data_IF_856253586353
#
_entry.id   IF_856253586353
#
_cell.length_a   1.000
_cell.length_b   1.000
_cell.length_c   1.000
_cell.angle_alpha   90.00
_cell.angle_beta   90.00
_cell.angle_gamma   90.00
#
_symmetry.space_group_name_H-M   'P 1'
#
loop_
_entity.id
_entity.type
_entity.pdbx_description
1 polymer ?
#
# COMPACT_ATOMS: atom_id res chain seq x y z
N UNK A 1 -20.79 10.66 -0.81
CA UNK A 1 -21.08 9.74 -0.43
C UNK A 1 -19.85 8.83 0.40
N UNK A 2 -19.06 8.84 1.79
CA UNK A 2 -17.96 8.29 1.47
C UNK A 2 -17.82 6.62 1.29
N UNK A 3 -17.49 6.08 0.31
CA UNK A 3 -17.88 4.78 -0.60
C UNK A 3 -17.06 3.76 0.61
N UNK A 4 -16.15 4.26 1.48
CA UNK A 4 -15.60 3.61 2.50
C UNK A 4 -16.13 3.63 4.15
N UNK A 5 -17.16 3.12 4.08
CA UNK A 5 -17.34 2.88 5.89
C UNK A 5 -17.15 1.96 6.57
N UNK A 6 -16.75 2.04 8.07
CA UNK A 6 -16.19 0.77 8.28
C UNK A 6 -16.09 0.84 10.25
N UNK A 7 -17.18 -0.49 10.41
CA UNK A 7 -17.33 -0.45 12.47
C UNK A 7 -16.41 -0.81 12.96
N UNK A 8 -16.41 0.10 14.12
CA UNK A 8 -15.35 -0.09 14.95
C UNK A 8 -15.83 -0.15 16.44
N UNK A 9 -15.40 -0.80 17.71
CA UNK A 9 -15.93 -1.22 18.78
C UNK A 9 -14.82 -0.94 19.50
N UNK A 10 -14.85 -0.09 20.44
CA UNK A 10 -13.53 0.33 21.56
C UNK A 10 -13.46 -0.83 22.26
N UNK A 11 -12.16 -1.03 22.49
CA UNK A 11 -11.54 -1.84 23.65
C UNK A 11 -10.76 -2.10 24.92
N UNK A 12 -11.01 -2.11 25.78
CA UNK A 12 -10.65 -1.83 26.88
C UNK A 12 -9.12 -3.05 27.52
N UNK A 13 -9.71 -3.85 27.17
CA UNK A 13 -8.75 -5.48 26.91
C UNK A 13 -7.15 -5.13 25.97
N UNK A 14 -6.64 -4.86 26.63
CA UNK A 14 -5.39 -4.47 26.65
C UNK A 14 -4.05 -5.62 26.16
N UNK A 15 -2.87 -5.51 25.23
CA UNK A 15 -1.90 -6.74 25.67
C UNK A 15 -1.94 -7.81 24.37
N UNK A 16 -0.81 -8.36 24.40
CA UNK A 16 -0.51 -9.48 23.60
C UNK A 16 -1.71 -10.87 23.76
N UNK A 17 -1.54 -11.31 24.91
CA UNK A 17 -3.09 -12.52 24.92
C UNK A 17 -4.43 -11.96 24.74
N UNK A 18 -4.68 -10.73 25.16
CA UNK A 18 -6.29 -10.30 24.72
C UNK A 18 -6.12 -10.08 23.07
N UNK A 19 -5.22 -9.41 22.13
CA UNK A 19 -5.07 -9.34 21.05
C UNK A 19 -5.00 -10.75 19.86
N UNK A 20 -4.64 -11.49 20.93
CA UNK A 20 -4.29 -13.20 20.14
C UNK A 20 -6.11 -13.79 20.53
N UNK A 21 -6.64 -13.46 21.38
CA UNK A 21 -7.72 -14.10 21.86
C UNK A 21 -8.86 -13.55 20.79
N UNK A 22 -9.17 -12.13 20.98
CA UNK A 22 -9.77 -11.46 19.81
C UNK A 22 -9.38 -11.93 18.32
N UNK A 23 -8.27 -12.13 17.54
CA UNK A 23 -8.33 -12.16 16.87
C UNK A 23 -8.53 -14.34 16.56
N UNK A 24 -8.58 -15.12 17.30
CA UNK A 24 -8.69 -16.58 16.79
C UNK A 24 -10.28 -17.13 17.86
N UNK A 25 -10.57 -16.00 18.60
CA UNK A 25 -12.37 -16.33 19.00
C UNK A 25 -13.45 -15.36 18.13
N UNK A 26 -12.83 -14.33 18.36
CA UNK A 26 -13.95 -13.61 17.58
C UNK A 26 -13.86 -13.42 16.49
N UNK A 27 -12.96 -13.31 15.18
CA UNK A 27 -12.58 -12.67 14.22
C UNK A 27 -12.52 -11.12 14.15
N UNK A 28 -11.58 -10.31 15.09
CA UNK A 28 -11.58 -9.28 15.38
C UNK A 28 -10.56 -8.78 15.26
N UNK A 29 -9.95 -8.02 14.44
CA UNK A 29 -8.45 -7.11 14.18
C UNK A 29 -8.38 -6.07 15.00
N UNK A 30 -7.39 -5.95 15.53
CA UNK A 30 -7.14 -5.29 16.37
C UNK A 30 -6.57 -3.90 15.61
N UNK A 31 -7.18 -2.33 15.81
CA UNK A 31 -6.45 -1.49 15.85
C UNK A 31 -5.77 -0.20 16.34
N UNK A 32 -5.73 0.89 16.20
CA UNK A 32 -5.50 2.26 16.54
C UNK A 32 -5.44 3.36 16.07
N UNK A 33 -6.38 3.82 16.52
CA UNK A 33 -6.95 5.69 15.79
C UNK A 33 -6.19 6.32 16.87
N UNK A 34 -4.96 7.38 15.58
CA UNK A 34 -4.55 8.77 16.78
C UNK A 34 -4.13 9.65 15.92
N UNK A 35 -3.70 11.16 16.05
CA UNK A 35 -3.66 11.76 15.51
C UNK A 35 -4.98 12.88 16.02
N UNK A 36 -4.66 13.96 15.40
CA UNK A 36 -5.49 15.40 15.62
C UNK A 36 -5.23 15.62 16.94
N UNK A 37 -6.21 16.32 17.59
CA UNK A 37 -6.39 16.60 19.20
C UNK A 37 -7.16 15.75 20.13
N UNK A 38 -7.35 14.89 19.57
CA UNK A 38 -7.76 13.80 20.55
C UNK A 38 -6.92 12.66 21.24
N UNK A 39 -6.92 11.88 22.12
CA UNK A 39 -6.03 11.01 22.44
C UNK A 39 -6.10 9.80 21.72
N UNK A 40 -5.34 8.70 21.19
CA UNK A 40 -5.28 7.66 20.70
C UNK A 40 -6.11 6.47 21.26
N UNK A 41 -6.99 5.98 20.40
CA UNK A 41 -8.52 5.08 20.99
C UNK A 41 -8.02 3.62 20.21
N UNK A 42 -7.68 2.87 21.30
CA UNK A 42 -7.73 1.34 20.65
C UNK A 42 -9.11 0.45 20.38
N UNK A 43 -9.15 0.08 19.45
CA UNK A 43 -10.77 -0.32 18.66
C UNK A 43 -10.36 -1.73 18.10
N UNK A 44 -11.29 -2.23 18.02
CA UNK A 44 -11.53 -3.90 17.17
C UNK A 44 -12.83 -3.98 16.13
N UNK A 45 -12.36 -4.15 15.24
CA UNK A 45 -12.97 -4.31 13.60
C UNK A 45 -13.60 -5.51 13.14
N UNK A 46 -14.26 -5.89 12.40
CA UNK A 46 -14.22 -7.52 11.70
C UNK A 46 -13.51 -7.39 10.86
N UNK A 47 -12.45 -9.03 11.09
CA UNK A 47 -11.89 -8.76 10.07
C UNK A 47 -12.46 -9.13 8.59
N UNK A 48 -13.13 -9.36 8.36
CA UNK A 48 -14.21 -9.33 7.18
C UNK A 48 -14.57 -8.20 6.41
N UNK A 49 -14.93 -7.31 7.46
CA UNK A 49 -14.79 -5.93 6.65
C UNK A 49 -13.57 -5.44 6.36
N UNK A 50 -12.77 -5.16 7.06
CA UNK A 50 -11.30 -5.12 6.93
C UNK A 50 -11.10 -5.84 5.46
N UNK A 51 -10.90 -6.91 5.17
CA UNK A 51 -10.36 -7.76 4.39
C UNK A 51 -11.41 -7.34 2.60
N UNK A 52 -12.38 -7.09 3.00
CA UNK A 52 -13.48 -6.25 1.97
C UNK A 52 -13.16 -4.97 1.72
N UNK A 53 -12.93 -4.37 2.25
CA UNK A 53 -12.21 -2.88 2.23
C UNK A 53 -10.59 -2.73 1.61
N UNK A 54 -10.35 -4.05 1.56
CA UNK A 54 -8.82 -4.03 1.57
C UNK A 54 -8.77 -4.47 -0.02
N UNK A 55 -9.67 -5.22 -0.73
CA UNK A 55 -9.61 -5.89 -1.21
C UNK A 55 -9.72 -4.65 -3.09
N UNK A 56 -10.44 -3.64 -2.39
CA UNK A 56 -9.93 -2.26 -3.52
C UNK A 56 -8.95 -1.48 -3.00
N UNK A 57 -7.99 -1.47 -3.87
CA UNK A 57 -6.52 -0.39 -3.81
C UNK A 57 -6.34 0.94 -3.30
N UNK A 58 -7.77 1.45 -4.01
CA UNK A 58 -7.64 3.02 -3.40
C UNK A 58 -7.97 3.25 -2.08
N UNK A 59 -8.51 1.81 -0.84
CA UNK A 59 -8.43 2.25 0.13
C UNK A 59 -7.48 2.77 1.18
N UNK A 60 -6.29 2.34 0.37
CA UNK A 60 -5.51 3.01 0.99
C UNK A 60 -5.14 4.81 0.58
N UNK A 61 -5.58 5.07 0.27
CA UNK A 61 -5.47 5.99 -0.42
C UNK A 61 -7.07 7.35 -0.53
N UNK A 62 -7.74 6.69 0.33
CA UNK A 62 -8.88 7.45 0.44
C UNK A 62 -9.36 7.61 2.32
N UNK A 63 -10.52 8.37 2.29
CA UNK A 63 -11.21 9.40 3.53
C UNK A 63 -12.13 8.21 3.92
N UNK A 64 -11.77 7.32 4.88
CA UNK A 64 -12.40 5.99 5.73
C UNK A 64 -13.25 6.92 6.31
N UNK A 65 -14.68 6.69 6.52
CA UNK A 65 -15.66 6.91 7.88
C UNK A 65 -15.16 5.91 8.45
N UNK A 66 -14.74 5.72 9.82
CA UNK A 66 -14.81 5.16 10.74
C UNK A 66 -15.97 5.10 12.18
N UNK A 67 -16.45 4.45 11.88
CA UNK A 67 -18.22 4.44 13.23
C UNK A 67 -17.31 3.67 14.47
N UNK A 68 -17.43 4.62 15.51
CA UNK A 68 -16.64 3.59 16.90
C UNK A 68 -17.82 4.08 17.97
N UNK A 69 -18.68 3.09 18.01
CA UNK A 69 -20.01 2.73 18.96
C UNK A 69 -20.45 3.94 18.78
N UNK A 70 -21.08 4.19 17.18
CA UNK A 70 -21.68 5.74 17.18
C UNK A 70 -21.70 7.07 16.71
N UNK A 71 -20.03 6.89 17.13
CA UNK A 71 -19.25 8.16 16.70
C UNK A 71 -18.65 7.75 15.41
N UNK A 72 -19.05 8.96 14.50
CA UNK A 72 -18.27 9.16 12.87
C UNK A 72 -17.20 9.92 13.09
N UNK A 73 -15.66 9.16 13.00
CA UNK A 73 -14.69 9.82 12.63
C UNK A 73 -13.90 9.36 11.10
N UNK A 74 -13.44 10.88 10.07
CA UNK A 74 -12.40 10.50 9.78
C UNK A 74 -11.17 9.74 8.99
N UNK A 75 -10.97 9.30 8.87
CA UNK A 75 -9.52 8.27 9.23
C UNK A 75 -8.67 8.22 7.92
N UNK A 76 -7.90 7.70 8.09
CA UNK A 76 -6.65 7.13 6.70
C UNK A 76 -5.75 5.74 7.46
N UNK A 77 -5.95 5.32 6.27
CA UNK A 77 -5.01 3.80 6.97
C UNK A 77 -3.19 4.91 6.98
N UNK A 78 -3.06 4.24 7.89
CA UNK A 78 -1.36 4.93 7.83
C UNK A 78 -0.16 3.29 7.56
N UNK A 79 -0.82 2.36 8.41
CA UNK A 79 0.23 1.12 8.52
C UNK A 79 -1.07 0.25 8.80
N UNK A 80 -0.34 -1.06 7.77
CA UNK A 80 -1.33 -2.17 8.13
C UNK A 80 -0.20 -3.72 7.93
N UNK A 81 -0.82 -4.76 9.07
CA UNK A 81 0.07 -5.46 9.16
C UNK A 81 -0.22 -6.60 8.92
N UNK A 82 0.21 -7.39 7.71
CA UNK A 82 -0.28 -8.37 7.44
C UNK A 82 0.50 -10.03 8.14
N UNK A 83 -0.45 -11.02 8.20
CA UNK A 83 0.20 -12.20 7.89
C UNK A 83 1.12 -12.77 7.42
N UNK A 84 2.28 -12.94 7.03
CA UNK A 84 3.70 -13.61 6.01
C UNK A 84 3.28 -14.59 5.57
N UNK A 85 2.43 -15.36 6.02
CA UNK A 85 2.14 -16.92 4.99
C UNK A 85 0.51 -16.77 4.92
N UNK A 86 -0.36 -16.05 5.83
CA UNK A 86 -1.92 -16.20 5.29
C UNK A 86 -2.45 -14.90 4.43
N UNK A 87 -1.69 -13.93 4.71
CA UNK A 87 -2.68 -12.90 4.25
C UNK A 87 -3.28 -12.08 5.20
N UNK A 88 -4.14 -12.25 6.04
CA UNK A 88 -4.75 -12.23 7.32
C UNK A 88 -4.35 -10.49 7.81
N UNK A 89 -4.98 -9.76 8.12
CA UNK A 89 -4.36 -8.89 8.92
C UNK A 89 -4.50 -8.94 10.47
N UNK A 90 -3.76 -8.57 10.99
CA UNK A 90 -2.85 -8.43 12.02
C UNK A 90 -3.31 -7.55 13.04
N UNK A 91 -2.49 -6.62 12.27
CA UNK A 91 -2.87 -5.20 12.90
C UNK A 91 -3.25 -3.70 12.00
N UNK A 92 -3.91 -2.63 12.20
CA UNK A 92 -4.58 -1.88 11.28
C UNK A 92 -4.04 -0.21 12.23
N UNK A 93 -3.27 0.33 11.40
CA UNK A 93 -3.03 1.85 12.13
C UNK A 93 -3.95 3.09 11.17
N UNK A 94 -4.60 3.71 12.08
CA UNK A 94 -5.37 4.77 11.45
C UNK A 94 -5.19 6.61 12.24
N UNK A 95 -5.23 7.06 11.11
CA UNK A 95 -4.54 8.61 11.54
C UNK A 95 -5.37 9.71 11.37
N UNK A 96 -6.64 10.44 12.31
CA UNK A 96 -7.39 10.84 11.68
C UNK A 96 -6.88 12.30 10.87
N UNK A 97 -8.34 12.58 10.31
CA UNK A 97 -7.85 13.34 8.92
C UNK A 97 -8.49 14.71 9.30
N UNK A 98 -7.57 15.64 9.64
CA UNK A 98 -7.49 16.86 10.29
C UNK A 98 -7.19 17.80 8.47
N UNK A 99 -8.71 18.74 8.28
CA UNK A 99 -8.64 19.67 6.95
C UNK A 99 -7.72 20.42 7.90
N UNK A 100 -6.57 21.00 6.64
CA UNK A 100 -5.79 21.38 6.57
C UNK A 100 -4.27 21.57 7.17
N UNK A 101 -4.10 20.08 7.77
CA UNK A 101 -2.85 19.77 8.20
C UNK A 101 -2.19 18.55 7.06
N UNK A 102 -1.13 18.75 6.86
CA UNK A 102 -0.36 17.83 5.73
C UNK A 102 -0.14 16.67 6.30
N UNK A 103 -0.72 15.54 5.49
CA UNK A 103 -0.66 13.64 6.27
C UNK A 103 -0.06 12.97 5.10
N UNK A 104 0.59 12.33 5.56
CA UNK A 104 1.19 10.83 4.69
C UNK A 104 0.24 9.41 4.48
N UNK A 105 0.41 9.37 3.11
CA UNK A 105 -0.72 8.30 2.59
C UNK A 105 0.18 7.33 1.74
N UNK A 106 -0.03 6.11 1.96
CA UNK A 106 0.69 5.38 0.89
C UNK A 106 -0.73 5.19 -0.45
N UNK A 107 0.05 5.44 -1.97
CA UNK A 107 -1.27 5.16 -2.79
C UNK A 107 -0.27 4.12 -3.77
N UNK A 108 -1.65 3.98 -4.09
CA UNK A 108 -1.19 3.07 -5.48
C UNK A 108 -0.72 3.39 -6.67
N UNK A 109 0.13 2.71 -7.95
CA UNK A 109 0.49 2.77 -9.02
C UNK A 109 0.11 2.59 -10.24
N UNK A 110 -0.77 3.30 -10.97
CA UNK A 110 -1.19 2.59 -12.08
C UNK A 110 -0.73 2.77 -12.89
N UNK A 111 0.43 1.22 -14.66
CA UNK A 111 1.08 2.11 -15.03
C UNK A 111 -0.44 1.39 -16.00
N UNK A 112 -0.12 2.81 -17.27
CA UNK A 112 -0.26 2.69 -18.57
C UNK A 112 0.30 2.53 -19.68
N UNK A 113 -0.43 1.74 -20.67
CA UNK A 113 0.44 1.81 -22.56
C UNK A 113 1.74 0.46 -21.75
N UNK A 114 1.83 -0.36 -21.13
CA UNK A 114 2.30 -1.27 -20.74
C UNK A 114 2.31 -2.42 -22.18
N UNK A 115 1.27 -2.45 -22.90
CA UNK A 115 1.30 -3.35 -24.17
C UNK A 115 2.30 -2.68 -25.05
N UNK A 116 2.95 -1.47 -24.96
CA UNK A 116 4.13 -1.13 -25.89
C UNK A 116 5.69 -1.65 -26.16
N UNK A 117 6.12 -1.71 -24.47
CA UNK A 117 7.71 -1.85 -24.46
C UNK A 117 7.35 -3.85 -24.16
N UNK A 118 6.09 -4.46 -24.46
CA UNK A 118 6.29 -5.99 -24.59
C UNK A 118 6.08 -6.35 -26.14
N UNK A 119 5.42 -5.36 -26.47
CA UNK A 119 5.29 -5.66 -28.32
C UNK A 119 7.02 -5.53 -28.87
N UNK A 120 7.45 -4.95 -28.01
CA UNK A 120 8.95 -4.27 -28.63
C UNK A 120 9.94 -5.58 -28.28
N UNK A 121 9.37 -7.04 -27.33
CA UNK A 121 10.05 -7.83 -26.80
C UNK A 121 10.56 -7.57 -25.65
N UNK A 122 10.25 -6.80 -25.11
CA UNK A 122 10.59 -6.31 -23.62
C UNK A 122 10.07 -7.02 -22.66
N UNK A 123 10.03 -7.52 -21.28
CA UNK A 123 9.52 -7.77 -19.55
C UNK A 123 9.48 -7.18 -18.91
N UNK A 124 8.47 -6.54 -18.76
CA UNK A 124 8.37 -5.71 -17.79
C UNK A 124 8.51 -6.06 -15.87
N UNK A 125 9.47 -5.30 -15.04
CA UNK A 125 9.24 -5.81 -13.95
C UNK A 125 9.11 -4.62 -13.14
N UNK A 126 7.76 -4.58 -12.45
CA UNK A 126 7.33 -3.97 -11.33
C UNK A 126 8.21 -4.19 -9.59
N UNK A 127 9.07 -2.76 -10.30
CA UNK A 127 10.00 -2.68 -8.60
C UNK A 127 9.01 -2.48 -7.54
N UNK A 128 8.30 -0.78 -7.70
CA UNK A 128 7.31 -0.60 -6.73
C UNK A 128 5.82 -0.78 -7.51
N UNK A 129 4.91 -0.89 -6.70
CA UNK A 129 3.52 -0.77 -6.88
C UNK A 129 2.63 0.25 -5.67
N UNK A 130 3.37 0.55 -5.05
CA UNK A 130 2.80 1.69 -3.95
C UNK A 130 4.11 2.79 -3.51
N UNK A 131 3.47 3.80 -3.54
CA UNK A 131 4.21 5.55 -2.72
C UNK A 131 3.97 5.86 -1.94
N UNK A 132 4.52 6.25 -1.37
CA UNK A 132 4.27 7.48 0.59
C UNK A 132 4.52 8.64 -0.34
N UNK A 133 3.21 9.23 -0.46
CA UNK A 133 3.43 11.09 -0.59
C UNK A 133 2.62 11.51 0.70
N UNK A 134 3.11 12.91 0.59
CA UNK A 134 2.39 13.62 2.01
C UNK A 134 1.57 15.17 0.95
N UNK A 135 0.48 14.79 1.30
CA UNK A 135 -0.33 15.78 0.61
C UNK A 135 -1.76 16.78 1.49
N UNK A 136 -2.21 17.53 1.57
CA UNK A 136 -3.79 17.95 2.23
C UNK A 136 -4.61 16.92 1.61
N UNK A 137 -5.54 16.69 2.54
CA UNK A 137 -6.20 15.90 2.46
C UNK A 137 -7.03 16.37 1.29
N UNK A 138 -7.41 17.18 0.59
CA UNK A 138 -7.80 18.01 -0.31
C UNK A 138 -7.49 17.24 -1.81
N UNK A 139 -6.16 17.50 -1.59
CA UNK A 139 -5.44 16.96 -2.75
C UNK A 139 -4.66 15.76 -2.99
N UNK A 140 -5.32 14.34 -2.24
CA UNK A 140 -5.27 13.42 -2.11
C UNK A 140 -5.68 12.52 -3.32
N UNK A 141 -4.58 12.23 -4.11
CA UNK A 141 -5.23 11.46 -5.31
C UNK A 141 -5.24 9.72 -5.40
N UNK A 142 -6.35 9.25 -6.01
CA UNK A 142 -6.59 7.58 -5.44
C UNK A 142 -5.61 6.99 -6.48
N UNK A 143 -4.87 7.26 -7.18
CA UNK A 143 -3.71 6.43 -7.96
C UNK A 143 -2.75 7.42 -8.32
N UNK A 144 -1.63 6.80 -8.63
CA UNK A 144 -0.34 7.72 -9.46
C UNK A 144 -0.63 6.83 -10.74
N UNK A 145 -0.48 7.86 -11.79
CA UNK A 145 -0.99 7.14 -13.64
C UNK A 145 1.16 7.02 -13.58
N UNK A 146 1.85 6.13 -14.50
CA UNK A 146 2.79 6.21 -15.02
C UNK A 146 2.77 5.39 -16.44
N UNK A 147 3.53 6.15 -17.46
CA UNK A 147 3.39 6.25 -18.62
C UNK A 147 4.36 5.15 -18.77
N UNK A 148 4.57 4.28 -19.57
CA UNK A 148 5.69 3.17 -20.17
C UNK A 148 5.45 3.48 -21.14
N UNK A 149 4.47 3.60 -22.46
CA UNK A 149 4.68 3.79 -23.95
C UNK A 149 5.56 4.13 -25.03
N UNK A 150 6.46 4.62 -23.68
CA UNK A 150 7.90 5.80 -24.52
C UNK A 150 9.08 4.89 -24.52
N UNK A 151 9.04 3.69 -23.34
CA UNK A 151 10.56 2.97 -23.08
C UNK A 151 10.89 1.76 -24.28
N UNK A 152 11.85 1.81 -24.06
CA UNK A 152 12.38 0.67 -24.88
C UNK A 152 12.94 -0.51 -23.38
N UNK A 153 13.82 -1.46 -24.58
CA UNK A 153 14.25 -2.28 -23.38
C UNK A 153 15.26 -2.24 -23.23
N UNK A 154 15.80 -2.19 -22.11
CA UNK A 154 17.09 -1.89 -20.88
C UNK A 154 16.76 -0.70 -20.32
N UNK A 155 15.28 0.23 -20.22
CA UNK A 155 15.18 1.33 -19.91
C UNK A 155 14.56 1.32 -18.51
N UNK A 156 15.13 2.42 -17.39
CA UNK A 156 14.26 2.24 -16.37
C UNK A 156 13.77 3.28 -16.16
N UNK A 157 11.95 3.43 -15.19
CA UNK A 157 11.56 4.31 -14.81
C UNK A 157 11.61 5.00 -14.04
N UNK A 158 12.43 5.94 -12.77
CA UNK A 158 12.67 6.59 -12.25
C UNK A 158 11.94 7.71 -11.11
N UNK A 159 11.70 7.74 -9.91
CA UNK A 159 10.92 8.65 -9.10
C UNK A 159 10.80 9.98 -9.30
N UNK A 160 12.31 10.45 -10.01
CA UNK A 160 12.43 11.86 -10.20
C UNK A 160 11.74 11.99 -11.56
N UNK A 161 11.17 11.01 -12.49
CA UNK A 161 10.79 11.52 -13.17
C UNK A 161 9.12 11.78 -13.47
N UNK A 162 8.62 10.98 -12.83
CA UNK A 162 7.37 10.85 -12.95
C UNK A 162 6.31 12.16 -12.36
N UNK A 163 5.19 12.38 -13.10
CA UNK A 163 4.63 13.47 -13.16
C UNK A 163 3.89 13.50 -11.39
N UNK A 164 4.26 14.34 -10.72
CA UNK A 164 3.71 14.56 -9.01
C UNK A 164 2.14 15.09 -9.60
N UNK A 165 1.64 14.68 -9.24
CA UNK A 165 0.02 15.45 -9.16
C UNK A 165 0.00 16.87 -8.28
N UNK A 166 -0.43 17.67 -8.36
CA UNK A 166 -0.68 19.31 -7.75
C UNK A 166 -0.77 18.63 -6.26
N UNK A 167 0.05 19.67 -5.61
CA UNK A 167 0.59 19.41 -4.25
C UNK A 167 0.32 18.33 -3.40
N UNK A 168 0.82 17.40 -4.48
CA UNK A 168 1.60 16.23 -3.62
C UNK A 168 3.06 16.03 -3.76
N UNK A 169 3.41 15.77 -2.71
CA UNK A 169 5.18 16.03 -1.92
C UNK A 169 5.39 14.25 -1.86
N UNK A 170 6.37 13.74 -3.07
CA UNK A 170 6.77 12.36 -2.56
C UNK A 170 7.80 12.10 -1.71
N UNK A 171 7.62 11.05 -0.42
CA UNK A 171 8.46 11.42 0.50
C UNK A 171 9.47 10.75 0.22
N UNK A 172 10.05 9.53 -0.38
CA UNK A 172 11.06 8.78 -0.73
C UNK A 172 12.11 10.20 -2.02
N UNK A 173 11.59 10.80 -2.54
CA UNK A 173 12.14 11.82 -3.26
C UNK A 173 12.66 13.15 -2.30
N UNK A 174 11.81 13.50 -1.13
CA UNK A 174 12.36 14.34 -0.37
C UNK A 174 13.26 13.94 0.86
N UNK A 175 13.23 12.79 0.61
CA UNK A 175 14.54 11.93 1.62
C UNK A 175 15.72 12.07 0.67
N UNK A 176 15.89 11.93 -0.45
CA UNK A 176 17.27 11.95 -1.67
C UNK A 176 16.94 10.29 -1.93
N UNK A 177 15.98 10.02 -1.96
CA UNK A 177 15.60 8.64 -2.46
C UNK A 177 15.46 8.24 -4.12
N UNK A 178 15.95 8.62 -5.01
CA UNK A 178 15.27 7.89 -6.16
C UNK A 178 15.18 6.60 -6.59
N UNK A 179 14.11 6.19 -6.29
CA UNK A 179 13.50 4.97 -6.50
C UNK A 179 13.40 4.28 -7.71
N UNK A 180 13.88 3.49 -8.46
CA UNK A 180 13.54 2.53 -9.68
C UNK A 180 12.06 1.87 -9.23
N UNK A 181 11.02 2.50 -10.21
CA UNK A 181 9.38 2.40 -9.97
C UNK A 181 9.36 0.99 -10.89
N UNK A 182 9.55 1.18 -12.65
CA UNK A 182 9.38 -0.07 -12.72
C UNK A 182 10.99 -0.11 -14.07
N UNK A 183 11.25 -1.65 -15.00
CA UNK A 183 12.19 -1.60 -15.68
C UNK A 183 11.96 -2.87 -16.67
N UNK A 184 12.08 -2.02 -17.92
CA UNK A 184 11.65 -2.72 -19.16
C UNK A 184 12.94 -3.91 -19.37
N UNK A 185 13.30 -5.39 -19.44
CA UNK A 185 14.34 -5.99 -19.88
C UNK A 185 14.38 -6.96 -20.54
N UNK A 186 15.32 -7.67 -21.40
CA UNK A 186 15.24 -8.49 -22.02
C UNK A 186 14.32 -10.10 -21.56
N UNK A 187 13.27 -10.23 -21.56
CA UNK A 187 12.94 -11.67 -21.56
C UNK A 187 14.30 -12.84 -21.66
N UNK A 188 14.71 -13.42 -20.48
CA UNK A 188 15.75 -13.99 -20.36
C UNK A 188 15.09 -15.67 -20.57
N UNK A 189 14.95 -16.02 -22.19
CA UNK A 189 14.96 -17.03 -22.68
C UNK A 189 15.52 -17.86 -21.91
N UNK A 190 15.20 -18.77 -20.18
CA UNK A 190 16.10 -20.11 -20.40
C UNK A 190 15.38 -21.24 -21.69
N UNK A 191 16.45 -21.33 -22.57
CA UNK A 191 16.20 -22.35 -23.31
C UNK A 191 16.23 -24.24 -22.23
N UNK A 192 14.86 -24.05 -22.44
CA UNK A 192 14.81 -25.63 -22.09
C UNK A 192 15.90 -26.50 -22.66
N UNK A 193 16.39 -27.05 -22.30
CA UNK A 193 17.83 -28.08 -22.23
C UNK A 193 18.92 -27.31 -22.27
N UNK A 194 20.01 -27.48 -21.12
CA UNK A 194 21.11 -27.57 -21.16
C UNK A 194 21.80 -27.71 -19.70
N UNK A 195 21.09 -28.37 -18.47
CA UNK A 195 22.15 -28.96 -17.62
C UNK A 195 22.48 -30.24 -17.67
N UNK A 196 23.60 -29.45 -18.68
CA UNK A 196 25.18 -30.98 -18.50
C UNK A 196 25.76 -30.92 -17.74
N UNK A 197 25.74 -31.04 -16.05
CA UNK A 197 26.25 -31.05 -15.21
C UNK A 197 27.82 -30.95 -14.93
N UNK A 198 28.46 -29.53 -14.32
CA UNK A 198 29.72 -29.66 -13.46
C UNK A 198 29.81 -30.74 -12.44
N UNK A 199 29.81 -32.02 -12.51
CA UNK A 199 30.22 -32.69 -11.22
C UNK A 199 31.76 -31.64 -10.86
N UNK A 200 31.74 -31.09 -9.70
CA UNK A 200 33.47 -31.66 -9.53
C UNK A 200 33.99 -32.67 -8.85
N UNK A 201 34.92 -33.17 -9.41
CA UNK A 201 35.88 -33.89 -8.73
C UNK A 201 37.28 -33.87 -9.13
N UNK A 202 38.06 -32.72 -8.42
CA UNK A 202 39.66 -32.80 -8.10
C UNK A 202 39.94 -33.62 -6.98
N UNK A 203 40.90 -34.63 -7.07
CA UNK A 203 41.61 -35.54 -6.16
C UNK A 203 41.71 -36.92 -6.31
#
# INVERSE_FOLDING_TARGET
>A
MNEFTLNAEQRSDLGKGASRRLRRLASLVPAVVYGGDKAPESISMLAKEVAKLLENDAAYSHIIELNVGGQKQNVIIKALQRHPAKGHVLHADFVRVIAGQKLTAIVPIHFVNEEAPVKKGGEISHTTTELEVTCLPKDLPEFIEVDLGALEVGDNVHLSELKAPKGVEFVALAHGNDLAIANVHAPRVVADGTEEGEEGAAE
#
